data_IF_700344692348
#
_entry.id   IF_700344692348
#
_cell.length_a   1.000
_cell.length_b   1.000
_cell.length_c   1.000
_cell.angle_alpha   90.00
_cell.angle_beta   90.00
_cell.angle_gamma   90.00
#
_symmetry.space_group_name_H-M   'P 1'
#
loop_
_entity.id
_entity.type
_entity.pdbx_description
1 polymer ?
#
# COMPACT_ATOMS: atom_id res chain seq x y z
N UNK A 1 27.09 -40.12 -39.67
CA UNK A 1 28.81 -39.51 -38.96
C UNK A 1 28.06 -38.85 -37.62
N UNK A 2 28.21 -39.22 -36.39
CA UNK A 2 27.98 -38.84 -35.33
C UNK A 2 28.20 -37.29 -35.20
N UNK A 3 27.85 -36.62 -34.36
CA UNK A 3 27.22 -36.71 -32.92
C UNK A 3 26.37 -35.77 -32.34
N UNK A 4 25.29 -35.79 -31.54
CA UNK A 4 24.62 -35.48 -30.24
C UNK A 4 24.89 -34.03 -29.88
N UNK A 5 23.84 -32.89 -29.03
CA UNK A 5 23.13 -33.13 -28.08
C UNK A 5 22.61 -31.88 -27.89
N UNK A 6 21.02 -32.25 -27.54
CA UNK A 6 19.65 -31.51 -25.93
C UNK A 6 19.64 -30.46 -26.17
N UNK A 7 17.91 -30.35 -25.74
CA UNK A 7 17.13 -29.94 -25.02
C UNK A 7 16.36 -28.67 -25.57
N UNK A 8 15.17 -28.64 -25.35
CA UNK A 8 13.96 -29.08 -24.83
C UNK A 8 13.56 -27.49 -24.15
N UNK A 9 12.11 -26.71 -23.70
CA UNK A 9 11.19 -27.72 -24.36
C UNK A 9 10.14 -26.20 -24.65
N UNK A 10 9.02 -26.41 -25.79
CA UNK A 10 7.87 -25.36 -26.10
C UNK A 10 6.66 -25.74 -25.30
N UNK A 11 6.38 -24.56 -24.52
CA UNK A 11 4.89 -23.68 -24.95
C UNK A 11 4.08 -25.09 -25.43
N UNK A 12 2.49 -24.88 -24.56
CA UNK A 12 1.25 -25.50 -25.06
C UNK A 12 1.21 -26.80 -24.31
N UNK A 13 -0.06 -27.34 -23.71
CA UNK A 13 -1.49 -27.14 -24.45
C UNK A 13 -2.58 -26.96 -23.56
N UNK A 14 -4.08 -26.51 -23.77
CA UNK A 14 -5.05 -26.37 -23.30
C UNK A 14 -5.61 -27.76 -23.66
N UNK A 15 -6.16 -28.84 -22.74
CA UNK A 15 -7.33 -29.57 -22.60
C UNK A 15 -7.98 -29.45 -21.49
N UNK A 16 -8.85 -29.15 -21.54
CA UNK A 16 -10.58 -29.13 -20.32
C UNK A 16 -10.74 -31.06 -20.38
N UNK A 17 -10.92 -31.18 -19.07
CA UNK A 17 -11.61 -32.61 -18.19
C UNK A 17 -10.72 -32.83 -17.41
N UNK A 18 -11.09 -33.56 -16.29
CA UNK A 18 -12.10 -34.25 -15.76
C UNK A 18 -12.61 -33.76 -14.57
N UNK A 19 -13.72 -33.16 -13.77
CA UNK A 19 -13.78 -32.86 -12.38
C UNK A 19 -14.26 -34.13 -11.99
N UNK A 20 -13.30 -35.26 -11.33
CA UNK A 20 -13.40 -36.09 -10.10
C UNK A 20 -13.76 -35.45 -9.16
N UNK A 21 -15.06 -35.74 -8.02
CA UNK A 21 -15.00 -34.46 -7.16
C UNK A 21 -14.67 -35.91 -6.11
N UNK A 22 -13.65 -35.24 -5.15
CA UNK A 22 -12.58 -36.19 -4.00
C UNK A 22 -13.53 -36.24 -2.93
N UNK A 23 -13.10 -37.49 -1.95
CA UNK A 23 -14.48 -37.68 -1.24
C UNK A 23 -14.23 -37.00 -0.14
N UNK A 24 -14.99 -36.83 0.80
CA UNK A 24 -15.34 -35.75 2.21
C UNK A 24 -14.76 -35.82 3.15
N UNK A 25 -13.30 -36.58 3.55
CA UNK A 25 -12.50 -36.87 4.32
C UNK A 25 -11.53 -36.26 4.42
N UNK A 26 -10.80 -35.43 3.35
CA UNK A 26 -9.70 -33.86 4.06
C UNK A 26 -10.63 -32.58 4.39
N UNK A 27 -10.83 -32.52 5.42
CA UNK A 27 -11.43 -31.35 5.91
C UNK A 27 -10.88 -31.37 7.28
N UNK A 28 -9.33 -31.29 7.55
CA UNK A 28 -9.05 -30.96 8.64
C UNK A 28 -7.15 -30.68 8.65
N UNK A 29 -7.05 -29.88 8.10
CA UNK A 29 -5.94 -29.27 8.04
C UNK A 29 -5.57 -27.56 7.58
N UNK A 30 -6.24 -27.13 7.16
CA UNK A 30 -6.67 -25.74 6.87
C UNK A 30 -7.53 -25.10 7.94
N UNK A 31 -6.71 -24.70 9.49
CA UNK A 31 -6.98 -23.97 10.36
C UNK A 31 -6.30 -22.80 9.77
N UNK A 32 -6.84 -22.08 9.00
CA UNK A 32 -5.71 -20.50 8.51
C UNK A 32 -5.59 -20.03 9.56
N UNK A 33 -4.16 -19.61 9.68
CA UNK A 33 -3.77 -19.04 11.13
C UNK A 33 -4.59 -17.81 11.22
N UNK A 34 -5.47 -17.47 12.04
CA UNK A 34 -5.59 -15.83 11.92
C UNK A 34 -5.38 -14.72 11.48
N UNK A 35 -5.67 -14.28 10.61
CA UNK A 35 -5.35 -13.09 9.45
C UNK A 35 -4.51 -11.45 10.44
N UNK A 36 -3.86 -12.20 11.75
CA UNK A 36 -2.85 -11.84 12.65
C UNK A 36 -1.13 -11.21 11.96
N UNK A 37 -1.01 -11.35 10.77
CA UNK A 37 0.05 -10.72 10.49
C UNK A 37 -0.18 -9.44 9.63
N UNK A 38 -1.08 -9.02 9.95
CA UNK A 38 -1.50 -7.81 8.77
C UNK A 38 -1.20 -6.61 9.43
N UNK A 39 -0.92 -6.41 10.52
CA UNK A 39 -0.67 -5.26 11.70
C UNK A 39 0.03 -5.14 12.83
N UNK A 40 1.47 -5.11 11.84
CA UNK A 40 2.86 -5.75 13.10
C UNK A 40 3.06 -4.25 13.95
N UNK A 41 2.79 -2.82 14.20
CA UNK A 41 2.85 -2.06 14.83
C UNK A 41 1.47 -2.28 15.97
N UNK A 42 0.13 -2.84 15.90
CA UNK A 42 -0.22 -2.84 16.74
C UNK A 42 -0.31 -4.27 17.93
N UNK A 43 0.44 -5.07 17.29
CA UNK A 43 0.64 -6.38 17.49
C UNK A 43 2.36 -5.70 18.38
N UNK A 44 2.84 -5.14 18.14
CA UNK A 44 4.07 -4.70 19.01
C UNK A 44 4.16 -3.62 19.72
N UNK A 45 2.89 -2.78 19.96
CA UNK A 45 2.22 -1.83 20.90
C UNK A 45 1.31 -3.07 21.76
N UNK A 46 0.75 -3.99 21.32
CA UNK A 46 -0.12 -4.83 22.39
C UNK A 46 0.93 -6.11 23.26
N UNK A 47 1.85 -6.11 22.28
CA UNK A 47 3.06 -7.10 23.60
C UNK A 47 3.82 -5.91 24.39
N UNK A 48 3.84 -5.16 23.96
CA UNK A 48 4.78 -3.91 24.82
C UNK A 48 3.80 -3.59 26.19
N UNK A 49 2.36 -3.64 25.97
CA UNK A 49 1.26 -3.11 26.79
C UNK A 49 1.00 -1.97 26.68
N UNK A 50 1.24 -1.16 25.96
CA UNK A 50 1.64 0.15 25.63
C UNK A 50 -0.10 0.52 25.68
N UNK A 51 -1.25 0.71 26.39
CA UNK A 51 -2.33 1.16 26.03
C UNK A 51 -2.57 2.47 25.45
N UNK A 52 -2.05 3.48 25.72
CA UNK A 52 -2.13 4.61 24.94
C UNK A 52 -1.98 4.53 23.66
N UNK A 53 -0.52 3.97 23.05
CA UNK A 53 -0.42 3.80 21.56
C UNK A 53 -1.12 2.65 21.04
N UNK A 54 -1.89 1.99 21.75
CA UNK A 54 -2.86 1.18 21.18
C UNK A 54 -4.43 1.70 20.91
N UNK A 55 -5.09 2.70 21.63
CA UNK A 55 -5.61 3.43 21.36
C UNK A 55 -5.33 4.21 20.61
N UNK A 56 -4.64 4.66 20.83
CA UNK A 56 -4.32 6.03 19.32
C UNK A 56 -4.37 5.58 18.27
N UNK A 57 -3.75 4.43 17.94
CA UNK A 57 -3.64 3.33 16.94
C UNK A 57 -5.03 3.21 16.39
N UNK A 58 -6.06 2.21 17.22
CA UNK A 58 -7.44 2.05 16.96
C UNK A 58 -7.94 3.13 16.58
N UNK A 59 -8.18 4.80 17.04
CA UNK A 59 -9.08 5.52 16.97
C UNK A 59 -8.60 6.76 15.37
N UNK A 60 -6.92 6.09 15.47
CA UNK A 60 -6.69 7.11 14.60
C UNK A 60 -6.73 6.45 12.81
N UNK A 61 -5.84 5.79 13.50
CA UNK A 61 -5.30 4.65 12.44
C UNK A 61 -6.61 4.44 10.97
N UNK A 62 -6.47 5.24 10.10
CA UNK A 62 -7.10 4.75 8.64
C UNK A 62 -6.81 4.39 7.86
N UNK A 63 -7.09 2.62 7.40
CA UNK A 63 -6.59 2.26 6.84
C UNK A 63 -7.01 2.25 5.26
N UNK A 64 -7.54 2.45 5.12
CA UNK A 64 -8.90 2.90 3.56
C UNK A 64 -8.74 4.67 3.36
N UNK A 65 -7.62 5.25 4.32
CA UNK A 65 -7.57 6.90 4.07
C UNK A 65 -8.65 7.49 3.72
N UNK A 66 -9.74 6.97 4.02
CA UNK A 66 -11.20 7.52 3.83
C UNK A 66 -11.49 9.14 4.43
N UNK A 67 -10.44 9.24 5.11
CA UNK A 67 -10.63 11.02 5.27
C UNK A 67 -9.65 11.52 4.60
N UNK A 68 -10.16 12.99 4.33
CA UNK A 68 -9.08 14.28 3.65
C UNK A 68 -8.50 14.57 4.80
N UNK A 69 -7.34 14.64 4.37
CA UNK A 69 -5.96 15.37 4.70
C UNK A 69 -5.66 16.69 4.26
N UNK A 70 -5.81 17.32 5.52
CA UNK A 70 -5.01 19.01 5.63
C UNK A 70 -3.49 19.04 5.19
N UNK A 71 -3.17 19.49 3.99
CA UNK A 71 -2.15 20.19 3.69
C UNK A 71 -1.41 21.19 4.32
N UNK A 72 -0.17 21.17 4.65
CA UNK A 72 0.70 22.26 5.39
C UNK A 72 0.82 23.81 3.65
N UNK A 73 0.50 24.96 4.26
CA UNK A 73 0.34 26.07 3.53
C UNK A 73 1.40 26.49 3.41
N UNK A 74 2.46 26.31 4.20
CA UNK A 74 4.05 26.60 3.83
C UNK A 74 4.74 25.09 3.22
N UNK A 75 4.90 24.76 2.52
CA UNK A 75 5.86 24.02 1.32
C UNK A 75 6.23 24.66 0.36
N UNK A 76 7.21 23.59 0.33
CA UNK A 76 8.60 23.95 -1.29
C UNK A 76 9.10 22.53 -2.03
N UNK A 77 9.68 23.15 -2.89
CA UNK A 77 10.24 21.10 -3.63
C UNK A 77 11.36 20.49 -2.76
N UNK A 78 12.06 21.67 -1.43
CA UNK A 78 12.91 21.27 -1.14
C UNK A 78 12.07 20.49 0.37
N UNK A 79 11.09 20.96 0.61
CA UNK A 79 10.22 20.42 1.69
C UNK A 79 8.43 20.31 0.99
N UNK A 80 8.36 19.09 0.88
CA UNK A 80 7.12 19.16 -0.38
C UNK A 80 5.70 18.25 1.32
N UNK A 81 4.73 18.32 0.90
CA UNK A 81 4.06 17.43 1.47
C UNK A 81 4.20 15.84 1.42
N UNK A 82 4.54 14.99 2.15
CA UNK A 82 4.29 13.66 2.19
C UNK A 82 3.53 13.08 1.81
N UNK A 83 2.82 12.17 0.95
CA UNK A 83 1.67 11.31 0.71
C UNK A 83 2.19 9.33 0.72
N UNK A 84 2.27 8.88 1.75
CA UNK A 84 2.05 7.40 2.02
C UNK A 84 1.61 7.01 1.29
N UNK A 85 2.71 6.19 0.04
CA UNK A 85 1.81 4.68 -0.53
C UNK A 85 2.37 4.05 -0.43
N UNK A 86 2.33 2.42 -0.32
CA UNK A 86 2.67 0.66 -0.70
C UNK A 86 3.23 0.82 -2.11
N UNK A 87 1.99 1.48 -2.85
CA UNK A 87 2.95 1.62 -4.54
C UNK A 87 3.50 2.21 -4.91
N UNK A 88 4.60 2.10 -6.09
CA UNK A 88 5.21 2.49 -6.58
C UNK A 88 4.54 4.69 -7.39
N UNK A 89 3.68 4.34 -7.72
CA UNK A 89 3.03 5.41 -8.30
C UNK A 89 1.48 5.30 -7.27
N UNK A 90 0.85 6.99 -7.32
CA UNK A 90 -0.42 7.19 -6.78
C UNK A 90 -1.06 8.63 -7.27
N UNK A 91 -2.42 8.30 -7.51
CA UNK A 91 -2.95 9.43 -8.34
C UNK A 91 -4.14 10.26 -6.82
N UNK A 92 -3.25 11.60 -7.16
CA UNK A 92 -3.99 12.82 -5.91
C UNK A 92 -4.36 13.31 -6.05
N UNK A 93 -5.79 14.13 -5.59
CA UNK A 93 -6.27 15.07 -5.90
C UNK A 93 -6.03 16.41 -4.74
N UNK A 94 -5.51 17.20 -5.50
CA UNK A 94 -5.33 18.76 -4.67
C UNK A 94 -6.62 19.34 -4.86
N UNK A 95 -7.35 19.60 -3.62
CA UNK A 95 -8.50 20.90 -3.66
C UNK A 95 -7.70 22.11 -3.58
N UNK A 96 -7.28 22.68 -4.13
CA UNK A 96 -6.41 24.55 -3.96
C UNK A 96 -7.11 25.51 -3.25
N UNK A 97 -8.50 25.59 -3.26
CA UNK A 97 -9.11 26.56 -2.66
C UNK A 97 -10.19 25.92 -2.14
N UNK A 98 -10.60 26.03 -0.73
CA UNK A 98 -11.68 25.78 0.08
C UNK A 98 -13.11 25.32 -0.70
N UNK A 99 -13.25 26.47 -1.83
CA UNK A 99 -14.71 26.34 -2.46
C UNK A 99 -14.53 26.11 -3.53
N UNK A 100 -13.30 25.59 -4.25
CA UNK A 100 -12.78 24.85 -5.36
C UNK A 100 -14.27 24.14 -5.57
N UNK A 101 -14.37 24.01 -6.88
CA UNK A 101 -15.52 23.35 -7.81
C UNK A 101 -14.76 22.34 -8.51
N UNK A 102 -13.33 22.51 -8.52
CA UNK A 102 -12.64 21.45 -9.78
C UNK A 102 -11.67 20.76 -8.57
N UNK A 103 -11.30 19.79 -8.69
CA UNK A 103 -10.32 19.03 -8.49
C UNK A 103 -9.03 18.84 -9.45
N UNK A 104 -7.90 19.32 -8.60
CA UNK A 104 -6.43 18.74 -9.70
C UNK A 104 -5.71 17.67 -9.45
N UNK A 105 -5.84 17.01 -10.49
CA UNK A 105 -5.21 16.07 -9.94
C UNK A 105 -3.84 15.40 -10.43
N UNK A 106 -3.15 15.09 -9.65
CA UNK A 106 -1.41 14.92 -9.95
C UNK A 106 -1.14 12.98 -9.85
N UNK A 107 0.07 12.22 -10.74
CA UNK A 107 -0.25 11.18 -10.53
C UNK A 107 1.62 11.47 -10.11
N UNK A 108 1.53 11.01 -9.09
CA UNK A 108 2.56 11.05 -8.12
C UNK A 108 3.60 9.52 -7.83
N UNK A 109 4.89 9.15 -8.41
CA UNK A 109 5.42 8.54 -8.40
C UNK A 109 6.88 8.67 -7.43
N UNK A 110 6.88 7.66 -6.59
CA UNK A 110 8.26 7.67 -5.73
C UNK A 110 9.52 8.36 -6.20
N UNK A 111 9.81 8.88 -5.49
CA UNK A 111 11.11 9.62 -5.92
C UNK A 111 10.68 11.07 -5.61
N UNK A 112 11.32 11.76 -6.61
CA UNK A 112 11.28 13.55 -6.69
C UNK A 112 9.72 13.91 -6.86
N UNK A 113 9.62 15.61 -5.89
CA UNK A 113 8.64 15.63 -6.05
C UNK A 113 7.92 16.69 -6.79
N UNK A 114 6.72 16.95 -7.13
CA UNK A 114 5.65 17.17 -7.93
C UNK A 114 4.91 18.51 -7.52
N UNK A 115 4.75 19.09 -8.14
CA UNK A 115 4.18 20.90 -7.82
C UNK A 115 2.81 20.67 -8.45
N UNK A 116 1.85 21.29 -7.78
CA UNK A 116 1.09 21.53 -8.49
C UNK A 116 0.60 22.70 -8.85
N UNK A 117 -0.86 23.11 -9.61
CA UNK A 117 -1.22 24.05 -10.16
C UNK A 117 -1.05 25.53 -9.00
N UNK A 118 -1.79 25.21 -7.52
CA UNK A 118 -1.77 26.39 -7.10
C UNK A 118 -0.26 26.36 -5.99
N UNK A 119 0.80 25.83 -6.93
CA UNK A 119 2.28 26.15 -6.24
C UNK A 119 2.62 25.18 -5.10
N UNK A 120 1.21 24.43 -4.61
CA UNK A 120 2.12 23.24 -3.70
C UNK A 120 3.12 22.01 -3.85
N UNK A 121 3.84 21.46 -3.25
CA UNK A 121 4.27 20.02 -3.46
C UNK A 121 3.87 19.21 -2.85
N UNK A 122 4.51 18.17 -3.62
CA UNK A 122 4.09 16.87 -3.04
C UNK A 122 4.96 15.57 -3.49
N UNK A 123 5.38 14.71 -2.66
CA UNK A 123 5.74 13.58 -2.73
C UNK A 123 5.97 12.16 -2.47
N UNK A 124 5.80 11.42 -3.17
CA UNK A 124 5.14 10.03 -2.50
C UNK A 124 6.41 9.55 -1.93
N UNK A 125 6.11 9.05 -0.76
CA UNK A 125 6.80 8.38 0.31
C UNK A 125 6.48 6.82 0.39
N UNK A 126 7.36 5.54 0.75
CA UNK A 126 6.94 4.59 1.84
C UNK A 126 5.84 4.76 3.14
N UNK A 127 5.21 3.63 3.30
CA UNK A 127 3.67 3.73 4.41
C UNK A 127 4.65 4.03 5.90
N UNK A 128 5.82 2.93 5.80
CA UNK A 128 6.87 2.43 6.62
C UNK A 128 7.83 3.58 6.74
N UNK A 129 7.93 4.35 5.87
CA UNK A 129 8.74 5.64 5.92
C UNK A 129 8.44 6.75 6.55
N UNK A 130 7.11 6.89 6.21
CA UNK A 130 6.63 7.87 6.77
C UNK A 130 6.16 7.50 8.16
N UNK A 131 5.50 6.53 8.38
CA UNK A 131 4.74 6.10 10.10
C UNK A 131 6.16 6.78 10.93
N UNK A 132 7.26 5.99 10.39
CA UNK A 132 8.72 6.36 11.16
C UNK A 132 9.06 7.49 11.55
N UNK A 133 8.85 8.40 10.88
CA UNK A 133 8.93 10.31 10.69
C UNK A 133 7.94 10.95 11.42
N UNK A 134 6.95 10.51 11.63
CA UNK A 134 5.40 11.25 12.37
C UNK A 134 5.42 10.81 13.83
N UNK A 135 6.17 9.32 14.22
CA UNK A 135 5.76 9.06 15.44
C UNK A 135 7.46 8.78 16.49
N UNK A 136 7.90 9.66 15.75
CA UNK A 136 8.92 10.03 17.04
C UNK A 136 9.06 11.03 17.78
#
# INVERSE_FOLDING_TARGET
>A
MNRKDKTEMTFNERSARDYKIAPFFWLNSYIRTPIISDFPLLREAVNAQNFDLVSKIVVEHDPFEVKRIRISSENSELSPNLIPSQSHRRMVGCICEPEADSINWLELEKGNPVQCYCGHWFQLVNYEDYFNMTNQ
#
